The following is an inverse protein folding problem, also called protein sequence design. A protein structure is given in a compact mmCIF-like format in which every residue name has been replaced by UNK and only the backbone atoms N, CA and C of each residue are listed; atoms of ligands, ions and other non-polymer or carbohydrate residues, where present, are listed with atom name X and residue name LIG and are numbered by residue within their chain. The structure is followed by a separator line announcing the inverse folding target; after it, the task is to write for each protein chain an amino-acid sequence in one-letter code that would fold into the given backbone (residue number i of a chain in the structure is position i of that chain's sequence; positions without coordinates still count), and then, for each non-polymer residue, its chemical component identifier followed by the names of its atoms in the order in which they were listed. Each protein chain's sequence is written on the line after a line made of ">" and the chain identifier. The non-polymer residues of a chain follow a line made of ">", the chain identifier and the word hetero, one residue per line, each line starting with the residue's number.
data_IF_178980363369
#
_entry.id   IF_178980363369
#
_cell.length_a   1.000
_cell.length_b   1.000
_cell.length_c   1.000
_cell.angle_alpha   90.00
_cell.angle_beta   90.00
_cell.angle_gamma   90.00
#
_symmetry.space_group_name_H-M   'P 1'
#
loop_
_entity.id
_entity.type
_entity.pdbx_description
1 polymer ?
#
# COMPACT_ATOMS: atom_id res chain seq x y z
N UNK A 1 -34.70 -8.87 -17.72
CA UNK A 1 -34.09 -8.27 -18.57
C UNK A 1 -32.84 -7.85 -17.69
N UNK A 2 -31.05 -8.08 -18.18
CA UNK A 2 -30.39 -8.19 -16.90
C UNK A 2 -30.09 -6.42 -16.97
N UNK A 3 -29.80 -6.18 -15.33
CA UNK A 3 -28.90 -4.93 -15.33
C UNK A 3 -28.22 -4.72 -16.42
N UNK A 4 -28.02 -3.46 -16.93
CA UNK A 4 -26.50 -3.08 -17.55
C UNK A 4 -25.66 -2.44 -16.79
N UNK A 5 -25.03 -3.15 -15.70
CA UNK A 5 -24.29 -3.30 -15.02
C UNK A 5 -23.48 -1.80 -14.95
N UNK A 6 -23.26 -1.09 -14.55
CA UNK A 6 -22.78 0.33 -14.35
C UNK A 6 -20.99 -0.16 -14.51
N UNK A 7 -20.19 0.22 -15.83
CA UNK A 7 -18.74 -0.87 -16.29
C UNK A 7 -18.16 0.37 -15.87
N UNK A 8 -17.64 1.09 -15.02
CA UNK A 8 -17.03 2.39 -14.97
C UNK A 8 -16.02 1.95 -14.06
N UNK A 9 -14.64 2.10 -13.89
CA UNK A 9 -13.71 2.44 -13.50
C UNK A 9 -12.99 3.66 -12.68
N UNK A 10 -13.07 3.84 -11.79
CA UNK A 10 -12.41 5.16 -10.93
C UNK A 10 -10.72 4.52 -10.33
N UNK A 11 -9.88 4.79 -11.07
CA UNK A 11 -8.44 4.64 -10.40
C UNK A 11 -7.73 5.95 -9.81
N UNK A 12 -6.78 5.43 -9.21
CA UNK A 12 -5.98 6.94 -8.98
C UNK A 12 -4.43 5.92 -8.74
N UNK A 13 -3.33 6.71 -9.53
CA UNK A 13 -1.85 6.42 -9.02
C UNK A 13 -1.47 7.28 -7.64
N UNK A 14 -0.50 6.45 -7.28
CA UNK A 14 0.63 7.57 -6.14
C UNK A 14 1.57 6.85 -6.56
N UNK A 15 2.98 7.65 -5.82
CA UNK A 15 3.87 7.37 -6.14
C UNK A 15 4.31 7.61 -4.49
N UNK A 16 4.86 6.65 -3.55
CA UNK A 16 5.77 6.49 -2.37
C UNK A 16 7.35 6.63 -2.15
N UNK A 17 8.16 7.41 -1.79
CA UNK A 17 9.47 7.05 -1.56
C UNK A 17 9.46 5.79 -0.55
N UNK A 18 10.92 5.69 -0.40
CA UNK A 18 11.36 4.92 0.77
C UNK A 18 12.20 5.88 1.46
N UNK A 19 12.25 5.42 3.02
CA UNK A 19 12.87 6.23 4.19
C UNK A 19 14.18 5.06 4.54
N UNK A 20 14.59 5.35 5.06
CA UNK A 20 15.71 5.00 5.91
C UNK A 20 16.28 5.44 7.85
N UNK A 21 15.70 4.90 8.60
CA UNK A 21 15.81 5.02 10.26
C UNK A 21 17.03 5.71 10.32
N UNK A 22 17.44 6.61 10.62
CA UNK A 22 18.43 6.99 11.50
C UNK A 22 18.42 6.58 12.98
N UNK A 23 17.36 6.96 13.81
CA UNK A 23 16.82 6.39 15.07
C UNK A 23 16.01 5.25 14.75
N UNK A 24 16.79 3.76 15.22
CA UNK A 24 15.61 2.80 14.86
C UNK A 24 14.17 2.70 15.69
N UNK A 25 13.41 2.11 14.75
CA UNK A 25 12.08 1.64 14.98
C UNK A 25 12.45 -0.15 15.24
N UNK A 26 12.28 -0.46 16.93
CA UNK A 26 12.95 -1.65 17.08
C UNK A 26 11.88 -2.45 18.38
N UNK A 27 11.25 -2.71 18.16
CA UNK A 27 10.87 -3.73 19.57
C UNK A 27 8.90 -3.29 19.34
N UNK A 28 8.12 -3.57 20.35
CA UNK A 28 6.67 -3.70 20.29
C UNK A 28 5.96 -3.45 21.23
N UNK A 29 5.30 -2.59 21.68
CA UNK A 29 4.58 -2.44 22.80
C UNK A 29 3.14 -3.55 22.54
N UNK A 30 2.81 -2.99 21.32
CA UNK A 30 1.58 -3.64 20.95
C UNK A 30 1.77 -4.12 19.57
N UNK A 31 1.47 -5.58 19.29
CA UNK A 31 1.64 -6.11 17.87
C UNK A 31 0.15 -6.18 17.12
N UNK A 32 -0.74 -5.62 17.70
CA UNK A 32 -1.74 -5.66 17.05
C UNK A 32 -2.22 -4.38 16.36
N UNK A 33 -1.78 -3.27 17.08
CA UNK A 33 -1.65 -1.50 16.82
C UNK A 33 -0.24 -1.01 16.01
N UNK A 34 0.17 -2.28 16.38
CA UNK A 34 1.76 -1.85 15.99
C UNK A 34 2.64 -0.45 16.83
N UNK A 35 2.49 -0.39 17.68
CA UNK A 35 3.15 0.44 18.71
C UNK A 35 3.98 0.34 18.84
N UNK A 36 5.17 0.94 18.73
CA UNK A 36 6.59 1.25 19.44
C UNK A 36 6.51 1.28 20.44
N UNK A 37 7.84 0.88 21.15
CA UNK A 37 8.86 1.29 22.42
C UNK A 37 9.17 2.32 22.39
N UNK A 38 9.74 3.26 21.38
CA UNK A 38 9.99 4.00 21.41
C UNK A 38 9.92 4.73 19.87
N UNK A 39 10.49 6.52 20.05
CA UNK A 39 10.32 7.04 19.04
C UNK A 39 11.52 6.63 17.90
N UNK A 40 11.29 6.55 16.78
CA UNK A 40 11.66 6.77 15.65
C UNK A 40 12.35 8.12 14.32
N UNK A 41 13.36 8.14 13.98
CA UNK A 41 13.67 9.30 13.30
C UNK A 41 14.00 8.68 11.81
N UNK A 42 13.80 9.11 10.14
CA UNK A 42 14.22 8.42 9.09
C UNK A 42 14.47 9.41 8.80
N UNK A 43 15.67 9.73 7.48
CA UNK A 43 15.20 10.30 6.37
C UNK A 43 14.89 9.82 4.58
N UNK A 44 13.64 10.42 4.24
CA UNK A 44 13.19 10.35 3.13
C UNK A 44 14.23 10.13 2.30
N UNK A 45 14.34 9.04 1.12
CA UNK A 45 15.43 8.81 0.35
C UNK A 45 14.53 9.58 -1.01
N UNK A 46 15.07 9.98 -2.33
CA UNK A 46 14.99 10.48 -3.50
C UNK A 46 13.78 9.43 -4.02
N UNK A 47 12.69 10.01 -4.73
CA UNK A 47 11.96 8.94 -5.44
C UNK A 47 12.51 8.51 -6.32
N UNK A 48 13.45 8.93 -7.64
CA UNK A 48 13.42 8.98 -8.57
C UNK A 48 14.14 7.38 -9.10
N UNK A 49 14.77 6.76 -7.89
CA UNK A 49 15.50 5.63 -7.67
C UNK A 49 15.00 4.85 -6.56
N UNK A 50 14.57 5.14 -5.33
CA UNK A 50 13.71 3.97 -4.51
C UNK A 50 12.55 4.25 -4.10
N UNK A 51 11.50 4.34 -5.30
CA UNK A 51 9.98 4.22 -5.09
C UNK A 51 9.37 2.98 -5.02
N UNK A 52 8.07 3.47 -4.83
CA UNK A 52 7.12 2.27 -5.31
C UNK A 52 5.85 3.08 -5.28
N UNK A 53 5.11 2.46 -6.09
CA UNK A 53 4.21 3.36 -7.50
C UNK A 53 2.63 2.47 -7.08
N UNK A 54 1.86 2.64 -6.53
CA UNK A 54 0.85 1.90 -6.61
C UNK A 54 -0.64 2.45 -7.39
N UNK A 55 -1.34 1.86 -7.38
CA UNK A 55 -2.66 2.25 -8.67
C UNK A 55 -3.60 1.16 -7.54
N UNK A 56 -4.44 2.61 -7.38
CA UNK A 56 -6.00 1.84 -6.75
C UNK A 56 -6.82 2.06 -7.69
N UNK A 57 -7.65 0.93 -7.76
CA UNK A 57 -9.25 0.83 -8.82
C UNK A 57 -9.97 0.60 -8.34
N UNK A 58 -10.98 0.94 -8.34
CA UNK A 58 -12.64 0.83 -7.98
C UNK A 58 -13.39 0.50 -9.02
N UNK A 59 -14.51 -0.35 -9.14
CA UNK A 59 -15.62 -0.37 -10.14
C UNK A 59 -16.60 -1.14 -9.64
N UNK A 60 -17.92 -0.83 -9.94
CA UNK A 60 -19.29 -2.25 -10.00
C UNK A 60 -18.96 -3.60 -9.92
N UNK A 61 -18.32 -3.07 -11.64
CA UNK A 61 -17.69 -4.98 -12.25
C UNK A 61 -16.57 -5.86 -11.18
N UNK A 62 -15.60 -5.60 -10.33
CA UNK A 62 -15.29 -6.23 -9.49
C UNK A 62 -15.54 -6.84 -8.62
N UNK A 63 -15.85 -8.29 -8.76
CA UNK A 63 -16.31 -9.63 -7.73
C UNK A 63 -15.37 -9.14 -6.34
N UNK A 64 -14.33 -9.51 -6.67
CA UNK A 64 -13.69 -9.19 -5.07
C UNK A 64 -12.62 -8.41 -4.82
N UNK A 65 -12.08 -7.67 -3.65
CA UNK A 65 -11.08 -7.55 -3.73
C UNK A 65 -9.75 -8.22 -3.83
N UNK A 66 -8.71 -7.11 -4.43
CA UNK A 66 -7.59 -8.12 -5.67
C UNK A 66 -6.14 -7.30 -5.15
N UNK A 67 -4.91 -8.08 -5.21
CA UNK A 67 -3.99 -7.00 -5.01
C UNK A 67 -2.81 -7.57 -5.56
N UNK A 68 -2.00 -7.45 -6.57
CA UNK A 68 -0.79 -7.87 -7.31
C UNK A 68 0.11 -6.60 -6.63
N UNK A 69 1.30 -7.83 -6.50
CA UNK A 69 2.55 -6.62 -6.35
C UNK A 69 3.50 -7.46 -7.00
N UNK A 70 4.07 -6.25 -8.06
CA UNK A 70 5.07 -7.12 -9.32
C UNK A 70 4.59 -7.78 -10.18
N UNK A 71 3.57 -7.45 -10.05
CA UNK A 71 2.77 -8.28 -11.54
C UNK A 71 2.24 -9.87 -10.65
N UNK A 72 2.17 -9.79 -9.34
CA UNK A 72 2.02 -11.66 -8.71
C UNK A 72 1.15 -11.35 -7.87
N UNK A 73 -0.45 -11.53 -7.80
CA UNK A 73 -1.50 -11.43 -7.16
C UNK A 73 -0.73 -12.10 -6.05
N UNK A 74 -1.46 -11.78 -4.85
CA UNK A 74 -1.31 -11.78 -3.51
C UNK A 74 -2.59 -11.69 -2.65
N UNK A 75 -2.44 -12.45 -1.34
CA UNK A 75 -4.10 -12.72 -0.73
C UNK A 75 -3.81 -11.20 0.17
N UNK A 76 -5.16 -10.20 0.06
CA UNK A 76 -5.56 -9.32 1.01
C UNK A 76 -6.09 -9.88 2.40
N UNK A 77 -4.92 -10.30 3.57
CA UNK A 77 -5.08 -10.63 4.30
C UNK A 77 -3.89 -9.93 5.64
N UNK A 78 -4.43 -9.77 6.70
CA UNK A 78 -4.08 -9.42 7.75
C UNK A 78 -3.63 -7.80 8.00
N UNK A 79 -2.98 -7.12 7.93
CA UNK A 79 -2.49 -5.96 7.63
C UNK A 79 -3.01 -4.96 6.89
N UNK A 80 -2.82 -5.61 5.26
CA UNK A 80 -3.43 -5.40 4.27
C UNK A 80 -5.18 -5.40 4.13
N UNK A 81 -5.98 -6.22 5.16
CA UNK A 81 -6.81 -6.06 5.04
C UNK A 81 -7.35 -4.77 6.49
N UNK A 82 -6.90 -4.84 7.02
CA UNK A 82 -7.31 -3.51 7.91
C UNK A 82 -6.95 -2.49 7.53
N UNK A 83 -5.77 -2.05 6.91
CA UNK A 83 -5.71 -1.26 5.63
C UNK A 83 -7.03 -0.50 5.34
N UNK A 84 -6.94 -1.26 4.27
CA UNK A 84 -8.35 -1.38 3.16
C UNK A 84 -9.77 -0.85 4.19
N UNK A 85 -10.10 -1.87 4.99
CA UNK A 85 -11.08 -1.55 6.22
C UNK A 85 -10.92 0.28 6.74
N UNK A 86 -10.07 0.14 7.20
CA UNK A 86 -9.41 2.00 7.56
C UNK A 86 -9.82 3.09 6.94
N UNK A 87 -9.58 2.60 5.52
CA UNK A 87 -9.29 3.76 4.72
C UNK A 87 -11.35 3.63 3.82
N UNK A 88 -11.94 2.70 3.91
CA UNK A 88 -13.27 2.56 3.71
C UNK A 88 -14.14 3.17 4.79
N UNK A 89 -13.62 2.73 5.82
CA UNK A 89 -14.70 3.54 7.24
C UNK A 89 -14.23 5.23 7.21
N UNK A 90 -13.34 5.64 6.64
CA UNK A 90 -13.31 7.36 6.06
C UNK A 90 -13.74 7.66 5.01
N UNK A 91 -13.81 6.67 4.33
CA UNK A 91 -14.45 7.19 2.81
C UNK A 91 -15.09 8.04 2.63
N UNK A 92 -15.47 9.16 2.13
CA UNK A 92 -16.59 10.29 1.72
C UNK A 92 -17.45 10.11 0.09
N UNK A 93 -18.05 10.90 0.20
CA UNK A 93 -18.85 10.85 -1.37
C UNK A 93 -17.67 11.76 -2.76
N UNK A 94 -17.70 10.92 -3.56
CA UNK A 94 -16.92 11.15 -4.67
C UNK A 94 -17.84 11.40 -5.75
N UNK A 95 -17.82 12.64 -6.26
CA UNK A 95 -18.03 12.91 -7.74
C UNK A 95 -17.48 13.14 -8.84
N UNK A 96 -17.14 12.40 -9.38
CA UNK A 96 -16.41 12.98 -10.86
C UNK A 96 -17.37 13.19 -12.02
N UNK A 97 -17.47 14.55 -12.18
CA UNK A 97 -18.34 15.13 -13.39
C UNK A 97 -17.89 15.00 -14.71
N UNK A 98 -16.69 14.80 -14.88
CA UNK A 98 -16.30 14.18 -16.68
C UNK A 98 -16.17 12.66 -17.25
N UNK A 99 -16.51 12.09 -15.47
CA UNK A 99 -16.73 10.77 -16.18
C UNK A 99 -18.34 10.11 -15.82
N UNK A 100 -19.02 11.16 -14.78
CA UNK A 100 -20.78 11.33 -14.09
C UNK A 100 -20.63 9.94 -13.32
N UNK A 101 -19.01 9.77 -12.42
CA UNK A 101 -19.37 8.67 -11.56
C UNK A 101 -19.66 9.53 -9.88
N UNK A 102 -20.73 9.14 -9.63
CA UNK A 102 -20.89 9.57 -8.19
C UNK A 102 -21.35 8.28 -7.52
N UNK A 103 -20.28 8.09 -5.97
CA UNK A 103 -20.16 7.11 -5.64
C UNK A 103 -20.69 7.85 -4.26
N UNK A 104 -21.80 7.36 -3.60
CA UNK A 104 -22.05 8.06 -1.93
C UNK A 104 -21.05 7.39 -1.32
N UNK A 105 -21.12 7.15 0.23
CA UNK A 105 -20.70 7.14 1.27
C UNK A 105 -21.01 5.06 1.70
N UNK A 106 -22.24 5.08 1.07
CA UNK A 106 -22.97 3.65 1.59
C UNK A 106 -22.10 2.92 0.78
N UNK A 107 -21.80 3.32 -0.80
CA UNK A 107 -21.49 2.54 -1.94
C UNK A 107 -20.22 1.60 -1.83
N UNK A 108 -19.28 2.56 -1.04
CA UNK A 108 -17.42 2.06 -0.66
C UNK A 108 -17.72 1.14 0.24
N UNK A 109 -18.74 0.22 0.89
CA UNK A 109 -19.51 -0.94 1.55
C UNK A 109 -19.45 -2.30 0.58
N UNK A 110 -19.90 -1.73 -0.31
CA UNK A 110 -20.03 -2.79 -1.27
C UNK A 110 -19.08 -2.98 -2.66
N UNK A 111 -18.47 -1.96 -2.82
CA UNK A 111 -17.59 -1.75 -3.78
C UNK A 111 -16.03 -2.75 -3.75
N UNK A 112 -15.88 -3.64 -4.50
CA UNK A 112 -14.38 -4.05 -4.73
C UNK A 112 -13.17 -3.10 -5.14
N UNK A 113 -12.21 -3.97 -5.03
CA UNK A 113 -11.13 -2.56 -4.86
C UNK A 113 -9.98 -3.64 -5.72
N UNK A 114 -9.16 -3.41 -6.54
CA UNK A 114 -8.24 -3.83 -6.96
C UNK A 114 -6.80 -2.68 -6.62
N UNK A 115 -6.19 -3.08 -6.02
CA UNK A 115 -4.52 -2.84 -6.04
C UNK A 115 -3.64 -3.20 -6.41
N UNK A 116 -2.28 -2.41 -7.81
CA UNK A 116 -1.66 -2.96 -7.99
C UNK A 116 -0.45 -1.97 -7.40
N UNK A 117 0.39 -2.88 -7.25
CA UNK A 117 1.60 -2.25 -6.75
C UNK A 117 3.07 -2.97 -7.18
N UNK A 118 3.92 -1.62 -7.63
CA UNK A 118 4.88 -2.00 -8.24
C UNK A 118 6.59 -1.11 -7.78
N UNK A 119 7.21 -2.17 -7.00
CA UNK A 119 8.63 -1.56 -6.48
C UNK A 119 9.50 -1.65 -7.03
N UNK A 120 10.21 -1.00 -7.28
CA UNK A 120 12.04 -1.12 -8.02
C UNK A 120 13.17 -1.63 -7.35
N UNK A 121 12.49 -1.63 -5.65
CA UNK A 121 13.63 -2.05 -4.53
C UNK A 121 14.16 -3.45 -4.68
N UNK A 122 13.57 -4.52 -5.18
CA UNK A 122 13.67 -5.45 -5.34
C UNK A 122 14.82 -6.20 -6.78
N UNK A 123 15.26 -5.16 -7.32
CA UNK A 123 16.51 -5.67 -8.28
C UNK A 123 17.26 -5.50 -7.46
N UNK A 124 17.62 -4.76 -6.13
CA UNK A 124 19.01 -4.65 -5.47
C UNK A 124 18.95 -5.51 -4.55
N UNK A 125 17.83 -6.42 -4.13
CA UNK A 125 18.06 -7.71 -2.99
C UNK A 125 18.73 -8.87 -3.58
N UNK A 126 17.68 -8.61 -4.63
CA UNK A 126 18.28 -10.65 -5.71
C UNK A 126 19.84 -10.24 -6.24
N UNK A 127 20.57 -8.76 -6.30
CA UNK A 127 22.06 -8.71 -6.40
C UNK A 127 22.92 -8.94 -5.10
N UNK A 128 22.54 -8.58 -3.85
CA UNK A 128 23.33 -8.73 -2.73
C UNK A 128 23.24 -10.13 -2.30
N UNK A 129 24.21 -10.70 -1.55
CA UNK A 129 24.70 -11.86 -1.09
C UNK A 129 24.22 -11.26 0.31
N UNK A 130 23.36 -11.88 0.74
CA UNK A 130 22.81 -12.35 1.75
C UNK A 130 23.74 -11.87 3.35
N UNK A 131 24.71 -11.83 3.18
CA UNK A 131 26.22 -11.61 4.66
C UNK A 131 25.80 -9.50 3.80
N UNK A 132 25.83 -9.04 3.00
CA UNK A 132 25.89 -7.70 3.14
C UNK A 132 24.87 -6.75 3.34
N UNK A 133 23.66 -7.39 4.03
CA UNK A 133 22.24 -6.72 4.63
C UNK A 133 22.49 -6.80 5.81
N UNK A 134 23.20 -7.75 6.57
CA UNK A 134 23.65 -7.95 8.15
C UNK A 134 24.58 -6.82 8.48
N UNK A 135 25.48 -6.58 7.59
CA UNK A 135 26.73 -5.16 7.48
C UNK A 135 26.00 -3.76 7.84
N UNK A 136 25.24 -3.52 6.57
CA UNK A 136 24.24 -2.65 6.80
C UNK A 136 23.30 -2.20 8.59
N UNK A 137 22.95 -3.61 8.66
CA UNK A 137 21.92 -3.10 9.91
C UNK A 137 22.86 -3.51 11.17
N UNK A 138 24.09 -4.01 11.32
CA UNK A 138 24.75 -4.05 12.36
C UNK A 138 25.89 -3.06 13.18
N UNK A 139 25.92 -2.71 11.86
CA UNK A 139 27.17 -1.35 11.82
C UNK A 139 27.87 -0.42 13.15
N UNK A 140 26.36 -0.30 13.62
CA UNK A 140 26.46 1.08 14.95
C UNK A 140 26.54 0.20 16.21
N UNK A 141 27.09 -0.84 16.39
CA UNK A 141 26.71 -1.63 17.47
C UNK A 141 27.64 -2.14 18.30
N UNK A 142 29.42 -1.29 17.74
CA UNK A 142 30.68 -1.91 18.58
C UNK A 142 31.23 -0.43 18.76
N UNK A 143 30.82 0.28 19.88
CA UNK A 143 31.60 1.62 21.03
C UNK A 143 31.57 0.83 21.96
#
# INVERSE_FOLDING_TARGET
>A
MAEESQKWVLMVTAQTPTNIAVIKYWGKRDETLILPVNDSISVTLDPEHLCTTTTVSVSPAFDQDRMWVNGKEISLSGRFQSSVREIRSRATDVHDKEKGIKISKKDWEKLNVQLLHTTIFLLLLDWLPQQLVLLVLFLPLQS
#
